data_IF_560832387868
#
_entry.id   IF_560832387868
#
_cell.length_a   1.000
_cell.length_b   1.000
_cell.length_c   1.000
_cell.angle_alpha   90.00
_cell.angle_beta   90.00
_cell.angle_gamma   90.00
#
_symmetry.space_group_name_H-M   'P 1'
#
loop_
_entity.id
_entity.type
_entity.pdbx_description
1 polymer ?
#
# COMPACT_ATOMS: atom_id res chain seq x y z
N UNK A 1 4.18 3.59 -15.14
CA UNK A 1 4.30 3.11 -13.61
C UNK A 1 4.79 4.22 -12.45
N UNK A 2 6.08 4.31 -13.15
CA UNK A 2 6.40 5.79 -11.71
C UNK A 2 6.28 6.92 -12.08
N UNK A 3 6.69 7.26 -13.44
CA UNK A 3 6.60 8.55 -14.31
C UNK A 3 5.20 8.69 -14.69
N UNK A 4 4.91 7.89 -15.55
CA UNK A 4 3.21 8.10 -15.93
C UNK A 4 2.35 8.28 -14.68
N UNK A 5 2.65 7.65 -13.31
CA UNK A 5 1.70 8.67 -12.12
C UNK A 5 2.67 10.02 -12.19
N UNK A 6 3.28 10.59 -12.06
CA UNK A 6 3.92 11.65 -12.30
C UNK A 6 3.32 12.84 -13.09
N UNK A 7 3.45 12.12 -14.58
CA UNK A 7 2.22 12.82 -15.51
C UNK A 7 0.88 13.09 -15.49
N UNK A 8 0.08 12.15 -14.93
CA UNK A 8 -1.41 12.33 -14.16
C UNK A 8 -1.06 13.33 -12.75
N UNK A 9 -0.54 13.58 -12.90
CA UNK A 9 -0.16 15.33 -11.58
C UNK A 9 -1.15 16.62 -11.77
N UNK A 10 -1.12 16.29 -12.87
CA UNK A 10 -2.13 17.24 -13.23
C UNK A 10 -3.40 17.58 -13.03
N UNK A 11 -3.68 18.27 -12.41
CA UNK A 11 -5.37 19.20 -11.83
C UNK A 11 -5.49 17.96 -10.96
N UNK A 12 -6.21 17.15 -11.09
CA UNK A 12 -6.60 15.80 -10.37
C UNK A 12 -5.51 15.43 -9.54
N UNK A 13 -4.49 14.87 -10.27
CA UNK A 13 -3.51 14.29 -9.24
C UNK A 13 -2.74 14.82 -8.90
N UNK A 14 -2.50 16.22 -8.79
CA UNK A 14 -2.50 17.20 -7.61
C UNK A 14 -3.37 17.15 -6.39
N UNK A 15 -4.41 17.39 -6.16
CA UNK A 15 -5.18 16.46 -5.41
C UNK A 15 -5.11 15.20 -4.06
N UNK A 16 -5.01 14.07 -5.63
CA UNK A 16 -5.01 13.34 -5.29
C UNK A 16 -3.63 12.89 -4.79
N UNK A 17 -2.55 13.34 -5.38
CA UNK A 17 -0.83 13.24 -4.48
C UNK A 17 -1.03 14.40 -2.90
N UNK A 18 -1.73 14.75 -2.82
CA UNK A 18 -1.90 15.57 -1.44
C UNK A 18 -2.48 14.77 -0.59
N UNK A 19 -3.97 14.34 -0.91
CA UNK A 19 -4.48 13.08 0.01
C UNK A 19 -3.55 11.80 0.35
N UNK A 20 -2.63 11.01 -0.62
CA UNK A 20 -1.95 10.38 -0.57
C UNK A 20 -0.44 10.43 0.19
N UNK A 21 -0.27 11.81 -0.12
CA UNK A 21 1.19 12.31 1.14
C UNK A 21 0.75 12.56 2.43
N UNK A 22 -0.13 13.01 2.51
CA UNK A 22 -1.15 13.31 4.08
C UNK A 22 -1.66 12.29 4.35
N UNK A 23 -2.02 11.46 3.83
CA UNK A 23 -2.47 10.17 4.47
C UNK A 23 -1.62 9.38 4.69
N UNK A 24 -0.37 9.21 4.03
CA UNK A 24 0.73 8.20 4.35
C UNK A 24 1.61 8.69 5.42
N UNK A 25 1.56 9.98 5.48
CA UNK A 25 2.56 10.46 6.41
C UNK A 25 1.84 10.56 7.86
N UNK A 26 0.39 11.23 8.32
CA UNK A 26 0.07 10.45 9.60
C UNK A 26 -0.49 9.18 9.56
N UNK A 27 -0.59 7.92 8.69
CA UNK A 27 -0.66 6.65 9.09
C UNK A 27 0.64 5.95 9.50
N UNK A 28 1.74 6.52 8.84
CA UNK A 28 3.17 6.09 9.35
C UNK A 28 3.77 6.81 10.67
N UNK A 29 3.38 8.09 11.19
CA UNK A 29 2.93 8.34 12.65
C UNK A 29 2.27 8.22 13.27
N UNK A 30 1.45 6.93 13.18
CA UNK A 30 0.70 6.72 14.37
C UNK A 30 1.02 5.22 14.38
N UNK A 31 0.85 4.66 13.37
CA UNK A 31 1.52 3.30 13.37
C UNK A 31 3.12 3.07 13.96
N UNK A 32 4.42 3.56 13.24
CA UNK A 32 5.62 3.71 14.07
C UNK A 32 5.32 4.10 15.58
N UNK A 33 4.86 4.96 15.85
CA UNK A 33 4.50 5.33 17.25
C UNK A 33 3.83 3.87 18.06
N UNK A 34 2.59 3.79 17.82
CA UNK A 34 2.22 2.72 18.24
C UNK A 34 3.14 1.22 18.50
N UNK A 35 3.67 1.02 17.05
CA UNK A 35 4.08 -0.50 17.20
C UNK A 35 5.60 -0.27 17.97
N UNK A 36 6.23 0.77 18.19
CA UNK A 36 6.95 1.16 18.90
C UNK A 36 6.76 0.52 20.67
N UNK A 37 5.58 1.81 21.08
CA UNK A 37 5.31 1.78 22.18
C UNK A 37 4.69 0.67 22.85
N UNK A 38 4.35 -0.58 22.17
CA UNK A 38 3.45 -1.64 22.15
C UNK A 38 4.75 -2.57 22.11
N UNK A 39 6.37 -2.46 21.62
CA UNK A 39 7.17 -3.34 22.45
C UNK A 39 7.32 -4.42 20.75
N UNK A 40 6.42 -4.03 19.26
CA UNK A 40 6.90 -5.10 18.66
C UNK A 40 8.33 -4.46 18.32
N UNK A 41 9.00 -6.08 17.44
CA UNK A 41 10.53 -5.84 16.81
C UNK A 41 10.67 -4.84 15.64
N UNK A 42 11.76 -4.45 15.77
CA UNK A 42 11.50 -3.07 15.37
C UNK A 42 11.97 -3.52 13.19
N UNK A 43 12.52 -4.47 13.00
CA UNK A 43 12.29 -5.07 11.93
C UNK A 43 10.54 -5.47 11.22
N UNK A 44 9.69 -6.08 12.11
CA UNK A 44 8.69 -6.33 11.68
C UNK A 44 7.74 -5.12 11.56
N UNK A 45 8.15 -4.10 12.90
CA UNK A 45 7.44 -2.72 13.05
C UNK A 45 7.49 -2.23 11.38
N UNK A 46 8.54 -1.74 11.13
CA UNK A 46 9.04 -1.12 9.89
C UNK A 46 8.18 -1.69 8.73
N UNK A 47 8.11 -3.31 8.51
CA UNK A 47 7.49 -4.31 7.71
C UNK A 47 6.44 -3.83 8.05
N UNK A 48 5.17 -4.30 8.61
CA UNK A 48 3.99 -4.20 9.28
C UNK A 48 3.69 -2.82 8.69
N UNK A 49 4.29 -1.70 9.28
CA UNK A 49 3.58 -0.67 9.39
C UNK A 49 3.50 -0.10 7.82
N UNK A 50 4.92 -0.07 7.14
CA UNK A 50 4.83 0.50 5.73
C UNK A 50 3.71 -0.61 5.11
N UNK A 51 3.63 -1.92 5.20
CA UNK A 51 2.67 -2.38 4.59
C UNK A 51 1.24 -1.54 4.99
N UNK A 52 0.84 -1.60 5.94
CA UNK A 52 -0.77 -0.79 6.03
C UNK A 52 -0.64 0.11 6.39
N UNK A 53 0.17 0.95 5.71
CA UNK A 53 0.13 2.49 5.81
C UNK A 53 -0.30 2.73 3.66
N UNK A 54 0.11 1.94 3.31
CA UNK A 54 0.18 2.12 1.61
C UNK A 54 -0.26 1.24 0.82
N UNK A 55 0.18 -0.45 0.81
CA UNK A 55 -0.10 -0.75 -0.52
C UNK A 55 -0.60 -2.11 0.19
N UNK A 56 -0.22 -2.52 1.38
CA UNK A 56 -0.08 -3.93 1.92
C UNK A 56 1.26 -4.70 1.57
N UNK A 57 0.97 -5.25 0.36
CA UNK A 57 1.79 -6.32 -0.14
C UNK A 57 3.35 -6.21 -0.16
N UNK A 58 3.43 -5.09 -1.65
CA UNK A 58 4.75 -4.44 -2.07
C UNK A 58 5.51 -3.73 -1.21
N UNK A 59 4.47 -3.13 -0.20
CA UNK A 59 5.45 -1.73 0.82
C UNK A 59 5.90 -2.60 1.79
N UNK A 60 5.25 -3.80 2.18
CA UNK A 60 5.99 -4.73 2.96
C UNK A 60 7.07 -5.66 2.78
N UNK A 61 7.08 -6.32 1.78
CA UNK A 61 8.05 -6.88 0.68
C UNK A 61 9.34 -6.05 0.63
N UNK A 62 9.28 -4.57 0.14
CA UNK A 62 10.38 -4.01 -0.02
C UNK A 62 10.87 -3.21 1.58
N UNK A 63 10.34 -2.37 2.35
CA UNK A 63 10.95 -2.21 3.66
C UNK A 63 11.28 -3.22 4.38
N UNK A 64 10.81 -4.57 4.50
CA UNK A 64 11.08 -5.95 5.34
C UNK A 64 12.79 -6.16 4.18
N UNK A 65 12.67 -6.09 3.26
CA UNK A 65 14.42 -6.67 2.84
C UNK A 65 14.97 -5.50 3.13
N UNK A 66 14.76 -4.40 3.07
CA UNK A 66 15.34 -3.25 3.28
C UNK A 66 16.00 -3.29 4.77
N UNK A 67 15.10 -3.45 6.00
CA UNK A 67 15.22 -3.36 7.07
C UNK A 67 15.56 -4.93 7.78
N UNK A 68 16.17 -5.40 6.78
CA UNK A 68 16.93 -7.01 6.63
C UNK A 68 16.01 -8.15 7.88
N UNK A 69 14.60 -7.75 7.25
CA UNK A 69 13.46 -8.34 8.22
C UNK A 69 13.46 -10.47 7.53
N UNK A 70 13.01 -11.27 9.06
CA UNK A 70 13.03 -12.30 7.92
C UNK A 70 12.04 -12.48 7.60
N UNK A 71 12.24 -13.75 6.63
CA UNK A 71 11.04 -14.18 5.77
C UNK A 71 9.97 -14.47 6.74
N UNK A 72 10.06 -15.06 7.73
CA UNK A 72 8.33 -15.37 8.25
C UNK A 72 7.94 -13.75 8.89
N UNK A 73 8.72 -12.92 9.39
CA UNK A 73 8.23 -11.14 9.63
C UNK A 73 7.60 -11.12 8.41
N UNK A 74 7.99 -11.27 7.09
CA UNK A 74 7.13 -10.22 5.94
C UNK A 74 6.28 -11.30 5.51
N UNK A 75 5.94 -12.69 5.54
CA UNK A 75 4.64 -13.20 5.77
C UNK A 75 3.61 -12.86 6.28
N UNK A 76 4.39 -13.01 8.32
CA UNK A 76 2.72 -12.57 9.00
C UNK A 76 2.76 -10.87 8.58
N UNK A 77 3.47 -10.01 8.62
CA UNK A 77 2.43 -8.93 7.99
C UNK A 77 1.69 -8.72 7.20
N UNK A 78 2.22 -9.16 5.77
CA UNK A 78 1.19 -9.21 4.52
C UNK A 78 -0.37 -10.55 5.05
N UNK A 79 0.19 -11.31 5.77
CA UNK A 79 -1.44 -12.19 5.78
C UNK A 79 -2.05 -11.10 7.14
N UNK A 80 -1.55 -10.29 8.33
CA UNK A 80 -2.48 -9.73 9.40
C UNK A 80 -2.70 -8.70 8.15
N UNK A 81 -2.33 -7.95 7.25
CA UNK A 81 -2.88 -6.87 6.36
C UNK A 81 -4.09 -7.04 5.70
N UNK A 82 -3.74 -8.39 4.72
CA UNK A 82 -4.84 -8.86 3.65
C UNK A 82 -6.11 -9.34 4.69
N UNK A 83 -6.26 -9.97 6.29
CA UNK A 83 -6.87 -10.74 6.82
C UNK A 83 -7.93 -9.67 7.05
N UNK A 84 -7.27 -8.82 7.76
CA UNK A 84 -7.68 -7.81 9.11
C UNK A 84 -8.18 -6.38 8.14
N UNK A 85 -7.35 -6.06 6.50
CA UNK A 85 -7.99 -5.27 5.88
C UNK A 85 -9.16 -5.31 4.78
N UNK A 86 -9.40 -6.76 4.54
CA UNK A 86 -10.69 -7.27 3.97
C UNK A 86 -11.69 -6.58 4.47
N UNK A 87 -12.28 -6.73 5.68
CA UNK A 87 -13.26 -6.39 5.63
C UNK A 87 -13.67 -4.98 5.70
N UNK A 88 -12.68 -4.21 6.33
CA UNK A 88 -12.44 -2.70 5.77
C UNK A 88 -12.59 -2.45 3.99
N UNK A 89 -12.39 -3.17 3.40
CA UNK A 89 -12.13 -2.90 1.75
C UNK A 89 -13.57 -3.32 1.29
N UNK A 90 -14.33 -4.47 1.96
CA UNK A 90 -15.83 -4.78 1.41
C UNK A 90 -16.67 -3.79 2.02
N UNK A 91 -16.14 -3.19 3.33
CA UNK A 91 -17.47 -2.02 3.64
C UNK A 91 -17.26 -0.89 2.84
N UNK A 92 -15.82 -0.47 2.56
CA UNK A 92 -15.74 0.45 1.56
C UNK A 92 -16.42 0.44 0.33
N UNK A 93 -16.57 -0.52 -0.32
CA UNK A 93 -17.08 -1.34 -1.80
C UNK A 93 -18.79 -1.06 -1.65
N UNK A 94 -19.21 -1.27 -0.26
CA UNK A 94 -20.34 -1.23 -0.50
C UNK A 94 -20.79 0.56 0.09
N UNK A 95 -20.18 1.59 0.47
CA UNK A 95 -20.42 2.80 0.95
C UNK A 95 -19.52 3.94 -0.23
N UNK A 96 -18.83 3.39 -0.77
CA UNK A 96 -18.25 4.44 -1.88
C UNK A 96 -19.33 4.85 -2.83
N UNK A 97 -20.20 4.44 -3.21
CA UNK A 97 -21.44 4.66 -4.27
C UNK A 97 -22.26 5.98 -3.58
N UNK A 98 -22.78 6.07 -2.28
CA UNK A 98 -22.97 6.38 -1.49
C UNK A 98 -22.80 7.82 -1.30
N UNK A 99 -21.13 7.66 -1.17
CA UNK A 99 -20.51 8.99 -0.55
C UNK A 99 -19.79 9.58 -1.84
N UNK A 100 -19.85 9.58 -3.02
CA UNK A 100 -19.64 10.45 -4.18
C UNK A 100 -18.24 10.11 -4.36
N UNK A 101 -17.79 11.30 -4.33
CA UNK A 101 -16.12 11.76 -4.23
C UNK A 101 -15.39 11.41 -3.19
N UNK A 102 -15.77 11.37 -2.17
CA UNK A 102 -15.47 11.01 -0.84
C UNK A 102 -15.31 9.16 -0.86
N UNK A 103 -16.35 8.96 -1.44
CA UNK A 103 -16.32 7.09 -1.30
C UNK A 103 -15.13 6.60 -2.38
N UNK A 104 -15.15 7.55 -3.50
CA UNK A 104 -14.17 7.10 -4.40
C UNK A 104 -12.38 7.52 -3.70
N UNK A 105 -12.03 8.42 -2.89
CA UNK A 105 -11.17 8.64 -1.90
C UNK A 105 -10.63 7.72 -1.42
N UNK A 106 -11.82 7.54 -0.23
CA UNK A 106 -11.54 6.48 0.59
C UNK A 106 -11.48 4.85 0.20
N UNK A 107 -11.92 4.64 -0.94
CA UNK A 107 -11.50 3.43 -1.36
C UNK A 107 -9.99 3.62 -2.23
N UNK A 108 -9.71 4.25 -2.54
CA UNK A 108 -8.10 4.82 -2.93
C UNK A 108 -7.07 4.53 -1.96
N UNK A 109 -7.53 5.32 -0.88
CA UNK A 109 -6.86 5.98 0.19
C UNK A 109 -6.59 5.14 1.73
N UNK A 110 -7.79 4.08 1.25
CA UNK A 110 -7.78 3.11 2.59
C UNK A 110 -7.72 1.69 2.31
N UNK A 111 -8.17 1.41 1.44
CA UNK A 111 -7.91 0.01 1.11
C UNK A 111 -6.36 -0.50 0.63
N UNK A 112 -5.93 -1.49 1.29
CA UNK A 112 -4.98 -2.01 0.98
C UNK A 112 -4.43 -3.01 -0.30
N UNK A 113 -3.83 -2.39 -1.40
CA UNK A 113 -3.65 -3.26 -2.06
C UNK A 113 -4.27 -3.20 -3.64
N UNK A 114 -3.08 -2.81 -4.19
CA UNK A 114 -3.61 -1.97 -5.74
C UNK A 114 -4.55 -3.02 -6.98
N UNK A 115 -4.71 -4.32 -6.64
CA UNK A 115 -5.78 -5.44 -6.93
C UNK A 115 -6.81 -5.19 -6.57
N UNK A 116 -7.19 -5.19 -5.15
CA UNK A 116 -8.20 -4.84 -4.48
C UNK A 116 -9.41 -3.54 -5.09
N UNK A 117 -8.40 -2.21 -4.80
CA UNK A 117 -8.43 -1.21 -5.47
C UNK A 117 -9.20 -1.04 -6.75
N UNK A 118 -8.51 -1.86 -7.43
CA UNK A 118 -8.91 -2.18 -9.11
C UNK A 118 -10.51 -2.74 -8.95
N UNK A 119 -10.38 -4.08 -8.35
CA UNK A 119 -11.35 -4.81 -8.54
C UNK A 119 -12.84 -3.96 -7.94
N UNK A 120 -12.68 -3.22 -7.03
CA UNK A 120 -13.81 -2.54 -6.10
C UNK A 120 -13.94 -1.12 -7.26
N UNK A 121 -13.36 -0.90 -7.83
CA UNK A 121 -13.12 0.68 -8.50
C UNK A 121 -13.95 -0.02 -10.42
N UNK A 122 -13.91 -1.07 -10.46
CA UNK A 122 -14.07 -1.66 -11.70
C UNK A 122 -15.95 -2.12 -12.12
N UNK A 123 -16.27 -1.67 -10.01
CA UNK A 123 -17.99 -1.99 -10.26
C UNK A 123 -18.22 -0.70 -9.56
N UNK A 124 -17.52 0.57 -9.80
CA UNK A 124 -17.72 2.28 -9.43
C UNK A 124 -18.69 2.64 -10.55
N UNK A 125 -18.51 3.78 -10.65
CA UNK A 125 -19.23 4.90 -11.50
C UNK A 125 -17.53 5.60 -11.97
N UNK A 126 -17.15 5.91 -13.20
CA UNK A 126 -16.08 5.81 -13.70
C UNK A 126 -15.19 7.05 -13.15
N UNK A 127 -16.13 8.28 -13.10
CA UNK A 127 -15.23 8.85 -11.93
C UNK A 127 -14.92 8.81 -11.03
N UNK A 128 -15.52 8.12 -10.04
CA UNK A 128 -15.11 7.33 -8.71
C UNK A 128 -14.22 6.02 -8.80
N UNK A 129 -14.30 5.78 -9.87
CA UNK A 129 -12.76 4.63 -10.19
C UNK A 129 -11.27 5.69 -10.71
N UNK A 130 -11.83 6.50 -11.28
CA UNK A 130 -10.59 7.31 -11.42
C UNK A 130 -10.34 7.83 -10.35
N UNK A 131 -11.16 8.40 -9.60
CA UNK A 131 -10.36 9.24 -8.26
C UNK A 131 -9.49 8.26 -7.21
N UNK A 132 -10.47 7.15 -7.30
CA UNK A 132 -10.02 5.77 -6.28
C UNK A 132 -8.51 5.34 -6.88
N UNK A 133 -8.52 4.74 -7.73
CA UNK A 133 -7.18 4.44 -8.74
C UNK A 133 -5.71 5.63 -8.85
N UNK A 134 -5.86 7.03 -8.88
CA UNK A 134 -5.20 8.20 -9.23
C UNK A 134 -4.85 8.15 -7.15
N UNK A 135 -5.53 8.17 -6.52
CA UNK A 135 -5.17 8.50 -4.91
C UNK A 135 -4.36 6.86 -4.84
N UNK A 136 -4.52 5.79 -5.15
CA UNK A 136 -3.88 4.52 -4.91
C UNK A 136 -2.28 4.32 -5.67
N UNK A 137 -2.07 5.11 -7.15
CA UNK A 137 -0.99 5.10 -7.96
C UNK A 137 -0.12 6.21 -7.23
N UNK A 138 -0.45 7.04 -6.54
CA UNK A 138 -0.02 8.24 -6.02
C UNK A 138 0.81 7.65 -4.77
N UNK A 139 0.15 7.09 -3.81
CA UNK A 139 0.58 6.08 -2.62
C UNK A 139 1.44 5.13 -2.87
N UNK A 140 1.53 4.19 -4.24
CA UNK A 140 2.49 3.35 -4.96
C UNK A 140 3.82 4.29 -5.14
N UNK A 141 3.78 5.33 -5.45
CA UNK A 141 4.92 5.88 -5.98
C UNK A 141 5.76 6.33 -4.84
N UNK A 142 4.97 6.23 -3.48
CA UNK A 142 5.83 6.63 -2.26
C UNK A 142 6.90 5.43 -1.63
N UNK A 143 6.07 4.33 -2.21
CA UNK A 143 6.80 2.95 -1.68
C UNK A 143 8.51 2.62 -1.58
N UNK A 144 9.15 3.41 -2.47
CA UNK A 144 10.69 3.44 -2.57
C UNK A 144 11.41 4.29 -1.29
N UNK A 145 10.26 5.28 -0.94
CA UNK A 145 10.79 6.47 0.03
C UNK A 145 10.21 6.12 1.40
N UNK A 146 9.28 5.59 1.28
CA UNK A 146 8.90 4.87 2.75
C UNK A 146 9.90 3.25 3.34
N UNK A 147 10.37 2.90 2.28
CA UNK A 147 11.22 1.60 2.39
C UNK A 147 12.02 1.93 2.60
N UNK A 148 12.89 3.15 2.15
CA UNK A 148 14.35 3.77 2.72
C UNK A 148 14.04 4.29 4.37
N UNK A 149 13.11 5.19 4.46
CA UNK A 149 13.01 6.00 5.57
C UNK A 149 12.79 4.84 6.59
N UNK A 150 11.51 3.55 6.31
CA UNK A 150 11.36 2.94 7.78
C UNK A 150 12.78 2.24 8.00
N UNK A 151 13.60 1.36 6.86
CA UNK A 151 14.06 0.90 7.11
C UNK A 151 15.42 1.03 7.60
N UNK A 152 15.89 2.22 7.55
CA UNK A 152 17.14 3.29 8.12
C UNK A 152 16.69 3.73 10.00
N UNK A 153 15.28 4.18 9.97
CA UNK A 153 14.58 4.46 11.27
C UNK A 153 14.82 2.73 12.00
N UNK A 154 14.46 1.82 11.53
CA UNK A 154 14.37 0.16 12.18
C UNK A 154 16.03 0.02 12.66
N UNK A 155 16.90 0.23 11.56
CA UNK A 155 18.21 0.00 11.69
C UNK A 155 18.71 0.70 12.98
N UNK A 156 18.56 1.68 13.27
CA UNK A 156 18.96 2.98 14.01
C UNK A 156 18.42 2.31 15.58
N UNK A 157 17.20 2.33 16.00
CA UNK A 157 16.51 1.38 17.04
C UNK A 157 17.27 0.41 16.92
N UNK A 158 16.86 -0.87 16.06
CA UNK A 158 17.45 -2.21 16.61
C UNK A 158 19.40 -2.37 16.17
N UNK A 159 19.78 -1.91 15.82
CA UNK A 159 21.26 -1.85 15.99
C UNK A 159 21.63 -2.98 14.84
N UNK A 160 21.19 -2.88 13.50
CA UNK A 160 21.54 -3.47 12.43
C UNK A 160 21.95 -2.94 11.54
N UNK A 161 22.67 -3.17 9.58
CA UNK A 161 22.62 -2.92 8.88
C UNK A 161 21.54 -2.60 7.90
N UNK A 162 21.00 -1.52 7.16
CA UNK A 162 20.17 -1.67 6.11
C UNK A 162 20.28 -2.51 4.49
N UNK A 163 20.01 -3.09 4.13
CA UNK A 163 19.73 -3.43 2.54
C UNK A 163 19.21 -2.71 1.77
N UNK A 164 19.87 -2.34 0.54
CA UNK A 164 19.19 -1.67 -0.34
C UNK A 164 18.56 -2.68 -1.27
N UNK A 165 16.84 -2.72 -1.10
CA UNK A 165 15.91 -3.29 -2.14
C UNK A 165 15.63 -3.22 -3.48
N UNK A 166 17.01 -4.49 -3.77
CA UNK A 166 16.67 -4.53 -5.24
C UNK A 166 15.38 -4.09 -6.46
N UNK A 167 14.36 -4.57 -5.38
CA UNK A 167 13.04 -3.66 -5.91
C UNK A 167 12.47 -2.56 -6.43
N UNK A 168 13.53 -1.78 -5.57
CA UNK A 168 13.83 -0.59 -5.99
C UNK A 168 14.05 -0.19 -7.24
N UNK A 169 15.26 -0.76 -7.52
CA UNK A 169 16.68 -0.06 -8.51
C UNK A 169 15.58 -1.13 -9.42
N UNK A 170 15.19 -2.37 -9.33
CA UNK A 170 14.36 -2.76 -10.62
C UNK A 170 13.19 -1.74 -11.03
N UNK A 171 12.41 -1.52 -10.03
CA UNK A 171 11.38 -0.07 -10.46
C UNK A 171 11.72 0.70 -10.79
N UNK A 172 13.02 1.32 -10.47
CA UNK A 172 12.97 2.92 -11.13
C UNK A 172 13.92 2.55 -12.73
N UNK A 173 14.71 1.31 -12.87
CA UNK A 173 15.03 0.72 -14.65
C UNK A 173 13.84 0.73 -15.21
N UNK A 174 13.27 -0.22 -15.04
CA UNK A 174 12.02 -0.53 -15.24
C UNK A 174 11.05 0.80 -15.47
N UNK A 175 10.66 2.02 -15.16
CA UNK A 175 10.41 2.78 -15.24
C UNK A 175 11.15 3.94 -16.18
N UNK A 176 12.54 3.78 -16.12
CA UNK A 176 12.95 4.61 -17.01
C UNK A 176 13.23 3.97 -18.89
N UNK A 177 13.09 2.80 -18.30
CA UNK A 177 13.29 1.97 -19.93
C UNK A 177 11.94 2.03 -20.79
N UNK A 178 10.64 2.14 -19.59
CA UNK A 178 9.26 2.32 -20.19
C UNK A 178 9.43 3.91 -20.55
N UNK A 179 10.10 4.95 -20.22
CA UNK A 179 9.86 6.55 -20.67
C UNK A 179 10.70 6.27 -21.85
N UNK A 180 11.37 5.58 -22.37
CA UNK A 180 12.59 5.73 -23.73
C UNK A 180 12.30 4.63 -24.75
N UNK A 181 11.48 3.58 -24.20
CA UNK A 181 10.70 2.83 -25.12
C UNK A 181 9.65 2.44 -25.49
N UNK A 182 9.34 3.42 -26.66
CA UNK A 182 7.91 2.98 -27.10
C UNK A 182 7.84 1.42 -27.59
N UNK A 183 6.86 0.78 -27.00
CA UNK A 183 6.32 -0.73 -27.34
C UNK A 183 4.96 -0.34 -28.29
N UNK A 184 5.11 -1.68 -28.94
CA UNK A 184 4.32 -1.60 -30.08
C UNK A 184 2.66 -1.89 -29.07
N UNK A 185 1.30 -1.70 -29.32
CA UNK A 185 0.31 -1.49 -28.53
C UNK A 185 -0.55 -2.94 -28.22
N UNK A 186 -0.09 -3.75 -29.20
CA UNK A 186 -0.34 -5.67 -29.17
C UNK A 186 0.33 -6.19 -27.95
N UNK A 187 1.71 -5.59 -27.94
CA UNK A 187 2.85 -5.75 -26.67
C UNK A 187 2.32 -5.28 -25.45
N UNK A 188 2.13 -4.49 -25.59
CA UNK A 188 1.68 -3.38 -24.29
C UNK A 188 0.56 -4.02 -23.52
N UNK A 189 -0.52 -4.70 -24.55
CA UNK A 189 -1.86 -4.85 -24.11
C UNK A 189 -1.48 -6.84 -23.62
N UNK A 190 -0.47 -7.33 -24.44
CA UNK A 190 0.09 -8.80 -23.28
C UNK A 190 0.61 -8.74 -23.01
N UNK A 191 1.59 -7.54 -22.17
CA UNK A 191 2.41 -7.41 -21.09
C UNK A 191 1.15 -7.16 -20.13
N UNK A 192 0.22 -6.17 -20.15
CA UNK A 192 -1.03 -5.91 -19.21
C UNK A 192 -1.65 -7.12 -18.66
N UNK A 193 -2.19 -7.49 -19.90
CA UNK A 193 -2.60 -9.22 -19.63
C UNK A 193 -2.18 -10.20 -18.20
N UNK A 194 -1.11 -10.18 -19.15
CA UNK A 194 0.29 -11.02 -18.31
C UNK A 194 0.51 -10.76 -17.34
N UNK A 195 0.65 -9.06 -16.65
CA UNK A 195 0.38 -8.79 -15.52
C UNK A 195 -0.26 -9.32 -14.51
N UNK A 196 -1.63 -9.00 -14.82
CA UNK A 196 -3.01 -9.16 -14.33
C UNK A 196 -3.29 -10.67 -14.10
N UNK A 197 -2.71 -11.34 -14.76
CA UNK A 197 -2.73 -13.01 -14.06
C UNK A 197 -1.74 -13.51 -13.70
N UNK A 198 -0.63 -13.06 -13.72
CA UNK A 198 0.25 -13.28 -13.13
C UNK A 198 0.13 -12.60 -11.27
N UNK A 199 -0.42 -11.45 -11.29
CA UNK A 199 -0.72 -10.65 -9.73
C UNK A 199 -2.04 -11.90 -9.43
N UNK A 200 -2.89 -12.09 -10.05
CA UNK A 200 -4.02 -13.24 -9.69
C UNK A 200 -3.91 -14.46 -9.46
N UNK A 201 -2.82 -14.85 -10.54
CA UNK A 201 -2.19 -15.86 -9.47
C UNK A 201 -1.27 -16.06 -8.22
N UNK A 202 -0.56 -14.67 -8.08
CA UNK A 202 0.34 -14.94 -7.02
C UNK A 202 -0.58 -14.86 -5.70
N UNK A 203 -1.55 -14.07 -5.83
CA UNK A 203 -2.63 -13.69 -4.68
C UNK A 203 -3.18 -14.89 -3.84
N UNK A 204 -3.56 -15.58 -5.09
CA UNK A 204 -3.97 -17.21 -5.08
C UNK A 204 -3.24 -17.97 -4.05
N UNK A 205 -1.80 -18.47 -4.69
CA UNK A 205 -0.69 -18.85 -4.07
C UNK A 205 -0.53 -18.44 -2.64
N UNK A 206 -0.73 -17.23 -2.38
CA UNK A 206 0.13 -16.30 -1.07
C UNK A 206 -1.33 -16.82 -0.19
N UNK A 207 -2.94 -16.91 -0.50
CA UNK A 207 -3.58 -17.51 0.13
C UNK A 207 -3.71 -18.46 0.36
N UNK A 208 -3.62 -19.54 -0.54
CA UNK A 208 -3.04 -20.88 0.17
C UNK A 208 -2.05 -20.95 1.01
N UNK A 209 -0.97 -20.57 0.75
CA UNK A 209 0.15 -20.57 1.28
C UNK A 209 0.49 -19.93 3.13
N UNK A 210 -0.84 -19.40 3.25
CA UNK A 210 -0.95 -18.83 4.59
C UNK A 210 -0.76 -19.59 5.67
N UNK A 211 0.05 -19.96 6.41
CA UNK A 211 -0.26 -21.08 7.88
C UNK A 211 -0.67 -20.09 8.95
N UNK A 212 -2.50 -20.54 8.85
CA UNK A 212 -2.69 -20.15 10.37
C UNK A 212 -2.24 -19.77 11.48
N UNK A 213 -1.51 -20.90 11.93
CA UNK A 213 -0.47 -21.41 12.88
C UNK A 213 0.56 -19.65 12.93
N UNK A 214 0.84 -18.93 11.37
CA UNK A 214 1.65 -18.22 12.22
C UNK A 214 0.88 -16.58 13.41
N UNK A 215 -0.70 -16.92 12.43
CA UNK A 215 -1.10 -15.77 13.63
C UNK A 215 -1.57 -16.36 15.45
N UNK A 216 -1.04 -17.08 15.63
CA UNK A 216 -1.01 -18.06 16.94
C UNK A 216 0.60 -17.33 17.56
N UNK A 217 1.59 -16.93 17.19
CA UNK A 217 2.39 -16.09 17.22
C UNK A 217 2.58 -15.39 18.49
N UNK A 218 3.45 -15.01 19.37
CA UNK A 218 3.08 -13.28 20.08
C UNK A 218 3.20 -12.15 19.27
N UNK A 219 2.77 -10.80 19.73
CA UNK A 219 2.77 -9.71 18.93
C UNK A 219 2.20 -9.68 17.45
N UNK A 220 1.61 -10.58 17.64
CA UNK A 220 -0.17 -10.65 16.54
C UNK A 220 -1.21 -9.51 16.86
N UNK A 221 -1.49 -9.56 18.81
CA UNK A 221 -2.67 -9.06 18.94
C UNK A 221 -2.40 -7.15 18.61
N UNK A 222 -0.97 -7.09 19.04
CA UNK A 222 -0.49 -5.65 19.19
C UNK A 222 -0.39 -5.02 18.07
N UNK A 223 -0.10 -6.06 16.28
CA UNK A 223 -0.09 -6.06 15.18
C UNK A 223 -1.92 -5.13 14.61
N UNK A 224 -2.62 -6.01 15.36
CA UNK A 224 -3.96 -6.21 14.87
C UNK A 224 -4.16 -4.52 15.42
N UNK A 225 -4.11 -4.52 16.46
CA UNK A 225 -4.29 -3.06 17.03
C UNK A 225 -3.58 -1.67 16.64
N UNK A 226 -2.10 -1.48 15.96
CA UNK A 226 -1.48 -0.93 15.20
C UNK A 226 -2.57 -0.94 14.33
N UNK A 227 -2.51 -2.22 13.36
CA UNK A 227 -3.37 -1.83 11.96
C UNK A 227 -5.06 -1.30 12.13
N UNK A 228 -5.45 -1.42 12.88
CA UNK A 228 -7.19 -1.00 13.42
C UNK A 228 -7.10 0.38 13.27
N UNK A 229 -5.72 1.21 14.22
CA UNK A 229 -5.17 2.68 14.88
C UNK A 229 -4.46 3.29 13.23
N UNK A 230 -4.27 2.38 12.47
CA UNK A 230 -3.61 2.64 11.33
C UNK A 230 -4.84 2.92 10.07
N UNK A 231 -6.06 2.03 10.07
CA UNK A 231 -7.52 2.02 9.54
C UNK A 231 -8.14 3.20 9.90
N UNK A 232 -8.31 3.98 10.93
CA UNK A 232 -9.02 4.66 11.76
C UNK A 232 -8.35 6.24 11.93
N UNK A 233 -7.06 6.13 11.42
CA UNK A 233 -6.84 6.81 10.74
C UNK A 233 -6.49 7.42 9.31
N UNK A 234 -6.56 6.50 8.49
CA UNK A 234 -6.63 6.34 7.45
C UNK A 234 -8.58 7.12 6.75
N UNK A 235 -9.13 6.73 8.00
CA UNK A 235 -10.92 6.99 7.48
C UNK A 235 -10.78 8.49 7.77
N UNK A 236 -10.10 8.66 8.80
CA UNK A 236 -10.59 10.13 9.06
C UNK A 236 -9.68 11.30 8.02
N UNK A 237 -8.30 10.73 8.15
CA UNK A 237 -7.35 11.76 6.97
C UNK A 237 -8.42 11.83 5.99
N UNK A 238 -7.88 10.98 5.37
CA UNK A 238 -8.96 10.66 3.99
C UNK A 238 -9.88 11.21 3.48
N UNK A 239 -10.96 11.07 4.42
CA UNK A 239 -12.30 11.28 4.28
C UNK A 239 -12.58 13.29 4.48
N UNK A 240 -12.05 13.83 5.60
CA UNK A 240 -11.33 15.05 5.78
C UNK A 240 -11.01 15.72 4.35
N UNK A 241 -10.09 15.38 3.91
CA UNK A 241 -9.12 15.94 2.63
C UNK A 241 -9.84 15.94 1.42
N UNK A 242 -10.40 14.46 1.13
CA UNK A 242 -11.68 14.44 0.53
C UNK A 242 -12.96 15.19 0.42
N UNK A 243 -13.30 15.55 1.52
CA UNK A 243 -14.61 16.87 1.86
C UNK A 243 -13.54 18.05 1.32
N UNK A 244 -12.37 18.83 1.57
CA UNK A 244 -11.98 19.91 1.27
C UNK A 244 -11.71 19.78 0.06
N UNK A 245 -11.01 18.61 -0.61
CA UNK A 245 -10.29 19.29 -1.97
C UNK A 245 -11.41 18.69 -2.76
N UNK A 246 -12.30 17.72 -2.87
CA UNK A 246 -12.86 16.90 -3.88
C UNK A 246 -14.70 17.61 -4.04
N UNK A 247 -15.21 17.94 -2.88
CA UNK A 247 -16.35 18.55 -2.79
C UNK A 247 -15.96 19.48 -3.67
#
# INVERSE_FOLDING_TARGET
GFLAGFDRLGGLGGKAGIIAVVNLVAALAIGMYLAYRLGLDERFSATFVSGASVCGISASIATGRAANAEFAHLVIAMLLIAIIGSPFAIALALLAPSLGNVGGALVGGVVDGTPVVRAIADGLPQKLAEIATSIKYAQNCLIPIVAIILAYVASRLGGYETRLPLALLLMLIASIIATFVSLPPSIEESLHAARNWLLAFAMVLAGIATPIEALKKPGVKTAILVFIAIEIVNIVVVYALATLLLT
#
